data_IF_267936816572
#
_entry.id   IF_267936816572
#
_cell.length_a   1.000
_cell.length_b   1.000
_cell.length_c   1.000
_cell.angle_alpha   90.00
_cell.angle_beta   90.00
_cell.angle_gamma   90.00
#
_symmetry.space_group_name_H-M   'P 1'
#
loop_
_entity.id
_entity.type
_entity.pdbx_description
1 polymer ?
#
# COMPACT_ATOMS: atom_id res chain seq x y z
N UNK A 1 -0.97 -53.13 22.10
CA UNK A 1 -0.46 -52.62 20.80
C UNK A 1 -0.56 -50.91 21.39
N UNK A 2 0.79 -50.55 21.10
CA UNK A 2 1.50 -49.52 21.77
C UNK A 2 0.54 -48.24 20.65
N UNK A 3 0.11 -47.27 20.96
CA UNK A 3 -0.54 -46.44 19.98
C UNK A 3 0.74 -45.54 19.60
N UNK A 4 0.72 -45.53 17.71
CA UNK A 4 1.13 -45.03 17.04
C UNK A 4 1.89 -43.67 17.34
N UNK A 5 2.88 -42.85 17.23
CA UNK A 5 2.99 -41.60 17.79
C UNK A 5 3.16 -40.63 16.96
N UNK A 6 2.06 -40.05 16.47
CA UNK A 6 1.60 -39.15 15.90
C UNK A 6 2.96 -38.23 15.30
N UNK A 7 3.33 -37.96 14.07
CA UNK A 7 4.42 -36.69 14.07
C UNK A 7 3.89 -35.61 13.98
N UNK A 8 3.85 -34.73 15.26
CA UNK A 8 3.56 -33.39 14.68
C UNK A 8 3.83 -32.98 13.65
N UNK A 9 3.89 -32.38 12.29
CA UNK A 9 4.51 -31.34 11.31
C UNK A 9 4.00 -30.16 12.09
N UNK A 10 4.88 -29.19 12.72
CA UNK A 10 4.67 -27.59 12.75
C UNK A 10 5.29 -27.02 11.11
N UNK A 11 4.20 -26.54 11.05
CA UNK A 11 4.87 -25.61 9.47
C UNK A 11 5.36 -24.55 10.05
N UNK A 12 6.50 -23.93 9.94
CA UNK A 12 7.29 -22.44 10.09
C UNK A 12 6.44 -22.03 9.17
N UNK A 13 5.71 -21.05 9.83
CA UNK A 13 5.16 -20.09 8.98
C UNK A 13 6.29 -19.33 8.14
N UNK A 14 5.66 -19.00 6.79
CA UNK A 14 6.76 -18.31 5.59
C UNK A 14 6.95 -16.74 6.43
N UNK A 15 8.34 -16.83 6.52
CA UNK A 15 8.23 -15.12 7.67
C UNK A 15 8.84 -14.26 5.96
N UNK A 16 8.03 -13.30 6.35
CA UNK A 16 7.81 -11.75 5.08
C UNK A 16 9.21 -11.78 5.39
N UNK A 17 9.93 -11.18 4.30
CA UNK A 17 11.38 -10.70 4.46
C UNK A 17 11.01 -9.23 4.95
N UNK A 18 12.37 -8.71 5.26
CA UNK A 18 12.53 -7.33 5.99
C UNK A 18 12.48 -6.24 5.02
N UNK A 19 12.44 -6.39 4.21
CA UNK A 19 12.57 -5.28 3.01
C UNK A 19 10.96 -4.97 2.91
N UNK A 20 10.05 -6.06 3.04
CA UNK A 20 8.68 -5.89 2.32
C UNK A 20 7.92 -5.54 3.53
N UNK A 21 8.55 -5.87 4.73
CA UNK A 21 7.95 -5.41 6.37
C UNK A 21 8.22 -3.61 6.37
N UNK A 22 9.23 -3.29 6.22
CA UNK A 22 9.46 -2.57 6.18
C UNK A 22 8.42 -1.04 5.49
N UNK A 23 8.48 -1.70 4.00
CA UNK A 23 7.64 -0.89 3.26
C UNK A 23 6.89 -0.67 3.24
N UNK A 24 5.45 -2.26 3.45
CA UNK A 24 4.29 -2.25 3.51
C UNK A 24 3.74 -1.70 5.29
N UNK A 25 5.09 -1.86 6.25
CA UNK A 25 3.91 -1.37 7.60
C UNK A 25 4.78 -0.46 8.40
N UNK A 26 5.50 0.33 7.39
CA UNK A 26 6.07 1.80 8.04
C UNK A 26 6.00 2.80 6.76
N UNK A 27 7.15 2.54 5.75
CA UNK A 27 6.93 3.72 4.53
C UNK A 27 5.83 3.93 4.07
N UNK A 28 4.49 2.84 3.90
CA UNK A 28 3.82 2.96 2.97
C UNK A 28 2.88 3.56 3.99
N UNK A 29 2.19 3.88 5.14
CA UNK A 29 1.41 4.11 6.38
C UNK A 29 1.59 5.29 6.63
N UNK A 30 3.25 5.87 6.43
CA UNK A 30 3.10 7.08 6.89
C UNK A 30 2.81 7.91 5.41
N UNK A 31 3.08 7.54 4.32
CA UNK A 31 2.99 8.72 3.24
C UNK A 31 1.51 8.43 2.92
N UNK A 32 0.59 7.32 3.37
CA UNK A 32 -0.84 7.36 3.22
C UNK A 32 -1.21 8.26 4.21
N UNK A 33 -0.38 8.51 5.70
CA UNK A 33 -0.85 9.85 6.57
C UNK A 33 -0.62 10.85 6.32
N UNK A 34 0.62 10.84 5.78
CA UNK A 34 0.33 12.38 5.00
C UNK A 34 -0.17 13.11 3.91
N UNK A 35 -0.34 12.01 3.04
CA UNK A 35 -1.92 12.62 1.64
C UNK A 35 -3.35 12.48 2.16
N UNK A 36 -3.91 12.19 3.26
CA UNK A 36 -4.83 12.07 4.03
C UNK A 36 -4.67 13.34 4.53
N UNK A 37 -3.54 13.72 5.43
CA UNK A 37 -3.23 15.48 5.80
C UNK A 37 -3.50 16.74 5.49
N UNK A 38 -2.47 16.12 4.51
CA UNK A 38 -3.02 17.61 3.30
C UNK A 38 -4.43 17.53 2.36
N UNK A 39 -5.21 16.05 2.22
CA UNK A 39 -6.36 15.86 1.52
C UNK A 39 -7.11 16.68 2.74
N UNK A 40 -7.41 16.75 3.73
CA UNK A 40 -8.29 17.17 5.09
C UNK A 40 -7.35 18.38 5.19
N UNK A 41 -6.52 18.71 5.68
CA UNK A 41 -6.16 20.02 6.63
C UNK A 41 -5.70 21.16 5.49
N UNK A 42 -4.95 20.81 4.37
CA UNK A 42 -5.08 21.66 3.65
C UNK A 42 -5.28 21.49 1.90
N UNK A 43 -6.40 21.25 2.12
CA UNK A 43 -7.27 21.26 0.77
C UNK A 43 -7.07 22.18 -0.45
N UNK A 44 -6.44 23.83 -0.18
CA UNK A 44 -6.33 24.58 -1.02
C UNK A 44 -5.10 24.35 -1.79
N UNK A 45 -3.88 23.87 -0.64
CA UNK A 45 -3.02 23.34 -1.18
C UNK A 45 -2.59 21.88 -2.07
N UNK A 46 -3.34 21.06 -1.17
CA UNK A 46 -3.47 20.05 -2.32
C UNK A 46 -4.28 19.89 -3.53
N UNK A 47 -5.41 21.05 -3.73
CA UNK A 47 -5.60 20.99 -5.15
C UNK A 47 -4.75 21.80 -5.89
N UNK A 48 -3.66 22.94 -5.26
CA UNK A 48 -3.09 23.54 -5.98
C UNK A 48 -1.98 22.89 -6.90
N UNK A 49 -1.37 21.88 -5.89
CA UNK A 49 -0.51 21.05 -6.56
C UNK A 49 -1.25 19.34 -7.31
N UNK A 50 -2.08 19.27 -7.19
CA UNK A 50 -2.73 18.61 -7.92
C UNK A 50 -2.81 19.03 -9.48
N UNK A 51 -3.55 20.27 -9.62
CA UNK A 51 -3.85 21.07 -10.57
C UNK A 51 -3.99 22.01 -10.46
N UNK A 52 -3.43 23.59 -10.76
CA UNK A 52 -3.34 24.60 -9.87
C UNK A 52 -3.84 25.74 -10.70
N UNK A 53 -4.34 25.13 -12.23
CA UNK A 53 -4.85 26.13 -13.20
C UNK A 53 -6.45 25.97 -13.04
N UNK A 54 -6.91 25.00 -12.88
CA UNK A 54 -8.12 24.19 -12.54
C UNK A 54 -8.84 24.33 -10.82
N UNK A 55 -7.83 24.84 -9.99
CA UNK A 55 -8.75 25.35 -8.55
C UNK A 55 -8.88 26.26 -8.83
N UNK A 56 -10.55 25.87 -8.29
CA UNK A 56 -10.99 27.04 -7.72
C UNK A 56 -10.36 27.97 -6.32
N UNK A 57 -11.36 29.71 -6.69
CA UNK A 57 -10.19 30.76 -5.96
C UNK A 57 -10.64 29.93 -4.18
N UNK A 58 -12.36 29.59 -4.65
CA UNK A 58 -13.24 28.99 -3.22
C UNK A 58 -13.95 28.11 -3.25
N UNK A 59 -13.11 27.23 -2.54
CA UNK A 59 -13.67 25.65 -2.81
C UNK A 59 -14.89 24.99 -2.23
N UNK A 60 -15.98 24.44 -3.09
CA UNK A 60 -17.31 24.57 -3.02
C UNK A 60 -17.38 23.18 -1.65
N UNK A 61 -18.48 23.24 -1.10
CA UNK A 61 -18.53 22.52 0.17
C UNK A 61 -18.54 21.05 -0.42
N UNK A 62 -19.14 20.76 -1.29
CA UNK A 62 -18.70 19.66 -2.38
C UNK A 62 -17.53 18.69 -2.44
N UNK A 63 -16.96 20.14 -3.08
CA UNK A 63 -15.68 19.32 -3.06
C UNK A 63 -14.39 19.17 -1.58
N UNK A 64 -14.76 19.86 -0.96
CA UNK A 64 -14.43 19.94 0.75
C UNK A 64 -14.58 18.37 1.72
N UNK A 65 -16.24 18.31 1.02
CA UNK A 65 -16.36 16.95 1.91
C UNK A 65 -15.92 15.56 0.93
N UNK A 66 -15.74 15.78 -0.69
CA UNK A 66 -15.15 14.53 -1.16
C UNK A 66 -13.49 14.71 -1.00
N UNK A 67 -12.76 16.02 -0.34
CA UNK A 67 -11.63 15.67 0.24
C UNK A 67 -11.31 15.09 1.32
N UNK A 68 -12.23 15.38 2.23
CA UNK A 68 -12.09 14.96 3.35
C UNK A 68 -12.41 13.29 3.48
N UNK A 69 -13.70 13.02 2.51
CA UNK A 69 -13.36 11.14 1.94
C UNK A 69 -12.61 10.77 1.68
N UNK A 70 -11.67 11.61 0.94
CA UNK A 70 -10.23 10.72 0.17
C UNK A 70 -9.40 10.77 1.16
N UNK A 71 -9.26 11.71 1.82
CA UNK A 71 -8.42 11.95 3.33
C UNK A 71 -8.83 10.87 4.07
N UNK A 72 -9.98 10.11 4.31
CA UNK A 72 -10.47 9.31 5.58
C UNK A 72 -10.06 7.74 4.63
N UNK A 73 -10.05 7.86 2.91
CA UNK A 73 -9.44 6.62 2.32
C UNK A 73 -8.26 6.79 2.48
N UNK A 74 -7.51 7.14 2.33
CA UNK A 74 -5.88 7.14 2.60
C UNK A 74 -5.50 6.82 4.17
N UNK A 75 -6.66 7.61 4.98
CA UNK A 75 -6.12 6.77 6.21
C UNK A 75 -6.46 5.15 6.71
N UNK A 76 -7.35 4.87 5.99
CA UNK A 76 -8.54 3.54 6.00
C UNK A 76 -7.23 2.40 5.12
N UNK A 77 -6.33 3.03 4.58
CA UNK A 77 -4.76 2.11 3.81
C UNK A 77 -4.15 2.04 4.78
N UNK A 78 -3.56 3.11 5.86
CA UNK A 78 -2.43 3.42 6.51
C UNK A 78 -3.02 2.47 7.63
N UNK A 79 -4.30 2.48 8.08
CA UNK A 79 -4.62 1.56 8.94
C UNK A 79 -4.62 -0.18 8.83
N UNK A 80 -4.90 -0.28 7.33
CA UNK A 80 -5.19 -1.85 6.82
C UNK A 80 -4.03 -2.38 7.25
N UNK A 81 -2.89 -1.22 6.76
CA UNK A 81 -1.39 -1.74 6.67
C UNK A 81 -0.62 -1.95 7.94
N UNK A 82 -0.82 -0.59 8.73
CA UNK A 82 -0.40 -0.92 10.44
C UNK A 82 -0.90 -1.91 11.02
N UNK A 83 -2.14 -2.14 10.65
CA UNK A 83 -2.91 -2.86 12.64
C UNK A 83 -3.09 -4.41 11.39
N UNK A 84 -4.13 -4.47 10.12
CA UNK A 84 -4.00 -5.97 10.09
C UNK A 84 -2.99 -6.77 9.69
N UNK A 85 -2.18 -6.06 8.96
CA UNK A 85 -1.04 -7.08 8.65
C UNK A 85 0.45 -6.91 9.49
N UNK A 86 -0.20 -6.41 10.77
CA UNK A 86 0.69 -6.85 11.67
C UNK A 86 0.02 -7.65 12.91
N UNK A 87 -1.68 -7.67 12.78
CA UNK A 87 -1.96 -9.03 13.45
C UNK A 87 -2.46 -9.91 13.19
N UNK A 88 -1.37 -10.41 12.11
CA UNK A 88 -1.33 -11.90 11.38
C UNK A 88 0.03 -11.81 11.04
N UNK A 89 0.38 -13.38 10.68
CA UNK A 89 1.54 -14.04 9.95
C UNK A 89 1.04 -14.90 9.08
N UNK A 90 -0.31 -14.86 8.83
CA UNK A 90 -0.70 -15.49 7.76
C UNK A 90 -0.51 -14.70 6.26
N UNK A 91 0.31 -15.81 5.49
CA UNK A 91 0.67 -15.10 4.24
C UNK A 91 -0.56 -15.26 3.19
N UNK A 92 -1.80 -15.61 3.47
CA UNK A 92 -2.61 -15.76 2.71
C UNK A 92 -3.45 -14.68 2.97
N UNK A 93 -3.58 -14.06 4.03
CA UNK A 93 -4.17 -13.00 4.85
C UNK A 93 -3.11 -11.64 4.03
N UNK A 94 -2.26 -11.86 4.11
CA UNK A 94 -0.93 -10.86 3.71
C UNK A 94 -1.24 -10.40 1.92
N UNK A 95 -1.44 -12.26 1.63
CA UNK A 95 -1.75 -11.60 -0.45
C UNK A 95 -2.76 -11.09 -0.30
N UNK A 96 -4.08 -11.52 0.00
CA UNK A 96 -5.11 -10.64 -0.42
C UNK A 96 -5.34 -9.56 -0.38
N UNK A 97 -4.70 -8.88 1.27
CA UNK A 97 -4.86 -7.54 1.22
C UNK A 97 -4.02 -6.53 0.48
N UNK A 98 -2.97 -7.31 0.51
CA UNK A 98 -2.05 -6.72 -1.03
C UNK A 98 -2.61 -6.44 -2.17
N UNK A 99 -3.53 -7.44 -2.55
CA UNK A 99 -4.17 -7.74 -4.22
C UNK A 99 -5.20 -6.59 -3.56
N UNK A 100 -5.96 -6.31 -2.53
CA UNK A 100 -6.81 -5.17 -2.74
C UNK A 100 -6.43 -4.51 -2.61
N UNK A 101 -4.90 -3.95 -2.37
CA UNK A 101 -4.03 -2.41 -2.52
C UNK A 101 -4.01 -2.11 -3.96
N UNK A 102 -3.30 -3.22 -4.48
CA UNK A 102 -2.48 -3.39 -5.82
C UNK A 102 -3.92 -2.83 -6.42
N UNK A 103 -5.05 -3.12 -6.39
CA UNK A 103 -6.07 -2.84 -7.85
C UNK A 103 -6.23 -1.19 -7.03
N UNK A 104 -6.40 -0.61 -5.88
CA UNK A 104 -6.30 0.77 -5.38
C UNK A 104 -5.43 1.52 -5.82
N UNK A 105 -3.77 0.65 -6.01
CA UNK A 105 -2.70 1.33 -6.75
C UNK A 105 -2.99 2.27 -8.34
N UNK A 106 -3.77 0.71 -9.28
CA UNK A 106 -4.15 0.72 -10.67
C UNK A 106 -5.20 2.37 -10.32
N UNK A 107 -6.31 2.24 -9.77
CA UNK A 107 -7.38 2.53 -9.79
C UNK A 107 -6.72 4.57 -9.59
N UNK A 108 -5.34 4.60 -8.85
CA UNK A 108 -4.95 5.81 -7.72
C UNK A 108 -4.23 6.38 -9.64
N UNK A 109 -3.40 5.12 -10.54
CA UNK A 109 -3.07 5.96 -11.61
C UNK A 109 -4.07 6.22 -12.44
N UNK A 110 -4.62 5.65 -12.91
CA UNK A 110 -6.04 5.62 -13.55
C UNK A 110 -6.85 6.98 -13.26
N UNK A 111 -6.92 7.66 -12.11
CA UNK A 111 -7.64 8.85 -11.93
C UNK A 111 -6.68 10.06 -12.47
N UNK A 112 -5.36 10.35 -12.26
CA UNK A 112 -4.79 11.20 -13.25
C UNK A 112 -4.25 11.24 -14.16
N UNK A 113 -5.06 10.27 -15.28
CA UNK A 113 -4.73 10.20 -16.89
C UNK A 113 -5.66 11.86 -17.12
N UNK A 114 -6.23 12.40 -16.50
CA UNK A 114 -6.96 13.69 -16.65
C UNK A 114 -5.98 14.65 -16.82
N UNK A 115 -5.03 14.51 -16.49
CA UNK A 115 -3.70 15.28 -16.68
C UNK A 115 -2.87 15.30 -17.69
N UNK A 116 -3.34 14.35 -18.74
CA UNK A 116 -2.62 14.02 -19.62
C UNK A 116 -1.06 12.64 -20.09
N UNK A 117 -1.01 12.57 -20.96
CA UNK A 117 0.04 11.42 -20.18
C UNK A 117 1.30 11.88 -20.02
N UNK A 118 2.12 12.93 -20.43
CA UNK A 118 2.80 13.65 -19.66
C UNK A 118 3.25 12.85 -18.00
N UNK A 119 1.89 12.97 -18.10
CA UNK A 119 1.93 12.73 -16.18
C UNK A 119 2.70 11.33 -15.65
N UNK A 120 3.18 10.50 -16.36
CA UNK A 120 3.63 9.24 -15.74
C UNK A 120 4.86 9.00 -16.32
N UNK A 121 5.23 10.02 -17.26
CA UNK A 121 6.99 9.80 -17.94
C UNK A 121 7.66 11.31 -17.74
N UNK A 122 7.32 12.21 -17.62
CA UNK A 122 7.89 13.27 -17.68
C UNK A 122 8.38 14.27 -16.58
N UNK A 123 9.35 13.57 -15.98
CA UNK A 123 10.01 13.52 -14.35
C UNK A 123 10.32 15.07 -14.44
N UNK A 124 10.58 15.67 -15.30
CA UNK A 124 11.28 17.09 -15.22
C UNK A 124 9.77 18.19 -14.87
N UNK A 125 8.77 17.98 -14.98
CA UNK A 125 7.44 18.92 -14.96
C UNK A 125 7.05 18.61 -13.32
N UNK A 126 7.66 16.93 -12.95
CA UNK A 126 6.47 16.99 -11.72
C UNK A 126 7.08 18.00 -9.97
N UNK A 127 5.43 18.75 -10.55
CA UNK A 127 5.82 18.85 -8.49
C UNK A 127 5.64 18.07 -7.26
N UNK A 128 5.74 18.26 -6.39
CA UNK A 128 5.79 17.51 -5.10
C UNK A 128 4.86 16.49 -4.75
N UNK A 129 3.80 17.06 -5.20
CA UNK A 129 2.42 15.64 -4.99
C UNK A 129 2.75 14.63 -6.45
N UNK A 130 3.28 15.47 -7.75
CA UNK A 130 3.09 14.60 -8.96
C UNK A 130 4.25 13.21 -8.45
N UNK A 131 5.24 13.48 -7.59
CA UNK A 131 6.16 12.38 -6.84
C UNK A 131 5.59 10.97 -5.90
N UNK A 132 4.11 11.82 -5.01
CA UNK A 132 3.72 11.06 -4.51
C UNK A 132 2.34 10.06 -4.88
N UNK A 133 2.00 10.80 -5.93
CA UNK A 133 0.82 9.98 -7.31
C UNK A 133 1.73 9.36 -7.86
N UNK A 134 2.84 9.45 -8.45
CA UNK A 134 3.12 8.69 -9.81
C UNK A 134 4.04 7.58 -9.63
N UNK A 135 5.74 8.08 -9.19
CA UNK A 135 6.51 7.14 -9.07
C UNK A 135 6.33 6.26 -7.40
N UNK A 136 6.02 7.10 -7.10
CA UNK A 136 5.61 6.15 -5.01
C UNK A 136 4.73 5.55 -5.47
N UNK A 137 3.25 5.52 -6.27
CA UNK A 137 2.46 4.29 -6.62
C UNK A 137 2.76 3.40 -7.51
N UNK A 138 3.96 3.72 -8.43
CA UNK A 138 4.40 2.25 -9.07
C UNK A 138 5.26 1.71 -8.24
N UNK A 139 5.73 2.04 -7.11
CA UNK A 139 6.93 1.47 -6.06
C UNK A 139 6.03 0.64 -5.22
N UNK A 140 4.73 1.10 -4.91
CA UNK A 140 3.89 0.58 -4.30
C UNK A 140 3.50 -0.46 -5.06
N UNK A 141 3.11 -0.56 -6.08
CA UNK A 141 2.44 -1.28 -6.82
C UNK A 141 3.25 -2.39 -7.74
N UNK A 142 4.34 -2.32 -7.70
CA UNK A 142 5.63 -3.35 -8.12
C UNK A 142 6.12 -4.15 -6.86
N UNK A 143 6.31 -3.39 -5.53
CA UNK A 143 5.94 -3.99 -4.47
C UNK A 143 5.40 -5.30 -4.61
N UNK A 144 3.63 -5.02 -3.98
CA UNK A 144 2.43 -5.93 -4.27
C UNK A 144 2.69 -6.55 -5.21
N UNK A 145 2.95 -6.70 -6.72
CA UNK A 145 2.94 -7.60 -7.63
C UNK A 145 4.27 -8.46 -7.20
N UNK A 146 5.11 -8.26 -6.90
CA UNK A 146 6.58 -8.61 -6.63
C UNK A 146 6.42 -9.98 -5.39
N UNK A 147 5.17 -9.26 -4.11
CA UNK A 147 5.00 -10.25 -3.35
C UNK A 147 4.01 -11.27 -3.62
N UNK A 148 2.88 -10.25 -4.35
CA UNK A 148 2.11 -11.34 -4.94
C UNK A 148 2.42 -12.96 -5.90
N UNK A 149 3.63 -12.77 -6.45
CA UNK A 149 4.56 -13.24 -7.35
C UNK A 149 5.00 -14.28 -6.85
N UNK A 150 5.27 -14.06 -5.27
CA UNK A 150 6.14 -15.04 -4.59
C UNK A 150 7.58 -14.72 -4.56
N UNK A 151 8.18 -13.32 -5.43
CA UNK A 151 9.24 -12.58 -5.29
C UNK A 151 9.82 -12.52 -3.56
N UNK A 152 10.78 -13.30 -3.31
CA UNK A 152 11.67 -13.16 -2.33
C UNK A 152 10.95 -13.86 -0.97
N UNK A 153 9.74 -14.43 -1.46
CA UNK A 153 9.41 -15.94 -0.06
C UNK A 153 9.70 -16.95 0.13
N UNK A 154 10.72 -16.64 1.01
CA UNK A 154 11.53 -18.01 1.44
C UNK A 154 10.92 -19.00 2.37
N UNK A 155 10.25 -20.24 1.79
CA UNK A 155 9.51 -21.10 2.38
C UNK A 155 10.70 -21.66 3.56
N UNK A 156 10.51 -21.70 5.31
CA UNK A 156 11.58 -22.29 6.13
C UNK A 156 10.71 -23.94 6.11
N UNK A 157 11.75 -24.87 5.30
CA UNK A 157 11.40 -26.32 5.48
C UNK A 157 11.99 -26.72 7.01
N UNK A 158 10.98 -26.72 8.02
CA UNK A 158 11.57 -27.50 9.22
C UNK A 158 11.92 -28.86 9.06
N UNK A 159 13.10 -29.43 9.05
CA UNK A 159 13.05 -30.92 8.98
C UNK A 159 13.01 -31.45 10.67
N UNK A 160 11.87 -32.15 10.44
CA UNK A 160 11.54 -32.72 11.57
C UNK A 160 12.40 -34.01 12.29
N UNK A 161 13.57 -33.62 12.91
CA UNK A 161 14.47 -34.31 13.55
C UNK A 161 13.54 -35.25 14.63
N UNK A 162 13.69 -36.95 14.08
CA UNK A 162 13.52 -38.11 14.81
C UNK A 162 14.32 -38.06 15.90
N UNK A 163 13.44 -37.75 17.24
CA UNK A 163 14.09 -38.03 18.47
C UNK A 163 14.27 -40.03 18.41
N UNK A 164 15.45 -40.41 18.66
CA UNK A 164 16.16 -41.65 18.85
C UNK A 164 15.71 -42.57 19.91
#
# INVERSE_FOLDING_TARGET
MPPKSAVQYTTAGRQVPLFYRVFFLAIEPISALVGAFFAHFRQDEYLTLTHAISKPDVIPQGTTIVLSQLANLYLLFALNEALVLRSTNDIRVWKTVLFVLLVADLGHLYTVRSLGPEVYYNFTKWNAIDWGNVPFVYLGASMRTAFLANVGLSGRRVVANRQQ
#
